data_IF_683789543932
#
_entry.id   IF_683789543932
#
_cell.length_a   1.000
_cell.length_b   1.000
_cell.length_c   1.000
_cell.angle_alpha   90.00
_cell.angle_beta   90.00
_cell.angle_gamma   90.00
#
_symmetry.space_group_name_H-M   'P 1'
#
loop_
_entity.id
_entity.type
_entity.pdbx_description
1 polymer ?
#
# COMPACT_ATOMS: atom_id res chain seq x y z
N UNK A 1 -15.49 -5.48 8.13
CA UNK A 1 -14.63 -6.82 8.67
C UNK A 1 -13.21 -7.35 8.66
N UNK A 2 -13.04 -6.90 7.43
CA UNK A 2 -11.66 -7.73 6.88
C UNK A 2 -10.80 -6.22 7.52
N UNK A 3 -10.91 -5.38 7.63
CA UNK A 3 -9.78 -4.54 8.34
C UNK A 3 -9.43 -4.71 9.80
N UNK A 4 -10.69 -5.35 10.61
CA UNK A 4 -11.19 -4.99 12.01
C UNK A 4 -10.04 -6.36 12.38
N UNK A 5 -10.28 -7.75 11.33
CA UNK A 5 -9.64 -8.60 11.63
C UNK A 5 -8.40 -8.66 11.22
N UNK A 6 -7.78 -7.58 10.23
CA UNK A 6 -6.26 -7.55 10.41
C UNK A 6 -5.42 -6.89 11.73
N UNK A 7 -6.04 -5.76 12.33
CA UNK A 7 -6.13 -5.12 12.92
C UNK A 7 -5.81 -6.08 14.59
N UNK A 8 -6.45 -7.21 14.92
CA UNK A 8 -6.83 -7.89 15.63
C UNK A 8 -5.42 -8.72 15.82
N UNK A 9 -5.28 -9.14 14.53
CA UNK A 9 -4.31 -10.03 14.28
C UNK A 9 -2.69 -9.97 14.90
N UNK A 10 -2.29 -8.57 14.31
CA UNK A 10 -1.64 -7.38 14.63
C UNK A 10 -1.46 -7.46 15.64
N UNK A 11 -2.20 -7.17 16.87
CA UNK A 11 -2.59 -6.95 18.07
C UNK A 11 -2.52 -7.90 19.00
N UNK A 12 -3.01 -8.98 18.33
CA UNK A 12 -2.70 -10.19 19.22
C UNK A 12 -1.41 -10.56 18.91
N UNK A 13 -0.63 -10.89 17.87
CA UNK A 13 0.88 -10.94 18.11
C UNK A 13 1.98 -10.23 18.48
N UNK A 14 1.31 -8.97 18.84
CA UNK A 14 2.32 -8.24 19.79
C UNK A 14 1.62 -8.35 21.38
N UNK A 15 0.94 -8.72 21.44
CA UNK A 15 0.69 -8.69 22.78
C UNK A 15 0.80 -10.05 23.61
N UNK A 16 0.92 -11.10 22.59
CA UNK A 16 1.92 -12.34 22.77
C UNK A 16 3.21 -12.55 23.80
N UNK A 17 3.86 -12.02 23.30
CA UNK A 17 5.25 -12.03 23.65
C UNK A 17 5.04 -11.31 25.22
N UNK A 18 3.49 -10.31 25.67
CA UNK A 18 3.69 -10.09 27.13
C UNK A 18 3.04 -11.08 28.45
N UNK A 19 1.83 -12.09 27.52
CA UNK A 19 2.00 -12.96 28.27
C UNK A 19 2.59 -14.42 28.66
N UNK A 20 3.89 -14.28 28.67
CA UNK A 20 5.01 -15.38 28.72
C UNK A 20 6.02 -14.81 29.66
N UNK A 21 5.13 -14.30 30.80
CA UNK A 21 6.46 -14.13 32.25
C UNK A 21 6.21 -15.45 33.00
N UNK A 22 6.22 -16.07 32.54
CA UNK A 22 6.38 -17.49 33.56
C UNK A 22 6.93 -18.60 32.70
N UNK A 23 7.85 -18.78 31.93
CA UNK A 23 8.62 -19.84 31.47
C UNK A 23 10.29 -19.33 31.17
N UNK A 24 11.07 -19.74 32.70
CA UNK A 24 12.00 -19.78 32.35
C UNK A 24 12.79 -19.94 31.05
N UNK A 25 13.81 -19.76 30.71
CA UNK A 25 14.83 -19.97 29.56
C UNK A 25 14.86 -20.18 27.66
N UNK A 26 14.62 -18.74 27.87
CA UNK A 26 14.39 -18.23 26.36
C UNK A 26 15.09 -16.89 26.59
N UNK A 27 16.84 -16.91 26.36
CA UNK A 27 17.47 -16.20 26.22
C UNK A 27 17.17 -14.50 25.63
N UNK A 28 17.20 -13.64 26.47
CA UNK A 28 16.06 -12.35 26.01
C UNK A 28 16.78 -11.86 25.17
N UNK A 29 18.21 -12.05 24.08
CA UNK A 29 18.64 -12.10 22.79
C UNK A 29 17.49 -12.62 21.47
N UNK A 30 17.05 -14.54 21.99
CA UNK A 30 16.18 -14.46 20.96
C UNK A 30 14.45 -14.23 21.09
N UNK A 31 14.80 -13.44 22.14
CA UNK A 31 13.10 -12.63 22.43
C UNK A 31 13.21 -11.67 21.01
N UNK A 32 14.26 -10.84 21.18
CA UNK A 32 14.60 -9.81 20.75
C UNK A 32 14.61 -9.86 19.44
N UNK A 33 15.21 -11.30 18.70
CA UNK A 33 15.18 -11.29 17.72
C UNK A 33 13.82 -11.76 16.84
N UNK A 34 13.43 -12.19 17.30
CA UNK A 34 11.91 -12.72 16.99
C UNK A 34 10.45 -11.91 17.28
N UNK A 35 11.15 -11.02 17.85
CA UNK A 35 9.45 -9.69 18.01
C UNK A 35 10.47 -8.97 16.60
N UNK A 36 11.45 -8.92 16.28
CA UNK A 36 11.65 -7.63 15.20
C UNK A 36 11.52 -8.47 14.02
N UNK A 37 11.49 -9.62 13.96
CA UNK A 37 11.05 -10.45 12.80
C UNK A 37 9.49 -10.44 12.49
N UNK A 38 9.00 -10.67 13.55
CA UNK A 38 7.37 -10.64 13.32
C UNK A 38 6.84 -9.10 13.14
N UNK A 39 7.48 -7.75 13.51
CA UNK A 39 7.28 -6.56 12.99
C UNK A 39 7.66 -6.32 11.72
N UNK A 40 8.98 -7.14 11.18
CA UNK A 40 9.21 -6.86 9.98
C UNK A 40 7.96 -7.31 8.78
N UNK A 41 7.99 -8.60 9.53
CA UNK A 41 7.04 -9.48 8.81
C UNK A 41 5.57 -8.73 8.71
N UNK A 42 4.92 -8.13 9.93
CA UNK A 42 3.98 -7.04 9.68
C UNK A 42 3.97 -6.20 8.98
N UNK A 43 5.20 -5.54 8.74
CA UNK A 43 5.28 -4.33 8.21
C UNK A 43 4.81 -4.92 6.68
N UNK A 44 5.98 -5.66 6.34
CA UNK A 44 5.82 -6.42 4.78
C UNK A 44 4.73 -6.80 4.41
N UNK A 45 3.89 -7.12 5.33
CA UNK A 45 2.42 -7.51 5.10
C UNK A 45 1.34 -6.46 4.82
N UNK A 46 1.29 -5.77 5.42
CA UNK A 46 0.88 -4.34 5.73
C UNK A 46 1.13 -3.57 4.55
N UNK A 47 2.57 -3.31 3.92
CA UNK A 47 2.25 -2.94 2.78
C UNK A 47 2.10 -3.10 1.42
N UNK A 48 2.20 -4.63 1.28
CA UNK A 48 1.49 -5.40 0.40
C UNK A 48 0.27 -5.13 0.44
N UNK A 49 -0.57 -5.77 1.39
CA UNK A 49 -1.89 -5.07 1.61
C UNK A 49 -2.21 -3.14 0.98
N UNK A 50 -1.74 -2.73 1.43
CA UNK A 50 -1.69 -1.24 0.69
C UNK A 50 -1.50 -1.14 -0.82
N UNK A 51 -0.83 -1.90 -1.20
CA UNK A 51 -0.52 -1.70 -2.76
C UNK A 51 -1.26 -2.71 -3.38
N UNK A 52 -2.21 -3.76 -2.71
CA UNK A 52 -3.41 -4.55 -3.56
C UNK A 52 -4.29 -3.82 -3.63
N UNK A 53 -4.56 -2.45 -2.38
CA UNK A 53 -5.74 -2.18 -2.06
C UNK A 53 -5.60 -0.73 -3.35
N UNK A 54 -4.65 -0.20 -3.51
CA UNK A 54 -4.40 0.60 -4.69
C UNK A 54 -4.84 -0.04 -6.41
N UNK A 55 -3.92 -0.72 -6.33
CA UNK A 55 -4.19 -1.66 -7.44
C UNK A 55 -5.97 -2.20 -8.33
N UNK A 56 -6.54 -2.30 -7.02
CA UNK A 56 -7.78 -2.62 -6.77
C UNK A 56 -8.15 -1.65 -7.01
N UNK A 57 -8.20 -0.09 -6.91
CA UNK A 57 -9.25 1.12 -7.31
C UNK A 57 -8.94 1.25 -8.72
N UNK A 58 -7.53 1.34 -9.16
CA UNK A 58 -6.86 1.70 -10.18
C UNK A 58 -7.53 0.72 -11.60
N UNK A 59 -7.76 -0.60 -11.08
CA UNK A 59 -8.38 -1.48 -11.89
C UNK A 59 -10.21 -1.48 -11.59
N UNK A 60 -10.49 -0.76 -10.88
CA UNK A 60 -12.15 -0.25 -10.55
C UNK A 60 -12.28 1.37 -11.60
N UNK A 61 -11.36 1.61 -11.68
CA UNK A 61 -11.19 2.89 -12.51
C UNK A 61 -11.23 2.59 -14.07
N UNK A 62 -10.18 1.69 -14.38
CA UNK A 62 -10.19 1.19 -15.71
C UNK A 62 -11.26 0.78 -16.18
N UNK A 63 -12.13 -0.06 -15.21
CA UNK A 63 -13.15 -1.04 -15.46
C UNK A 63 -14.42 0.20 -15.90
N UNK A 64 -14.46 1.38 -15.30
CA UNK A 64 -15.72 2.25 -15.07
C UNK A 64 -15.37 3.04 -16.58
N UNK A 65 -13.97 4.02 -16.68
CA UNK A 65 -13.53 4.94 -18.19
C UNK A 65 -13.18 4.27 -19.21
N UNK A 66 -12.73 2.35 -19.47
CA UNK A 66 -12.56 1.95 -20.34
C UNK A 66 -10.93 2.01 -20.83
N UNK A 67 -10.85 2.02 -21.59
CA UNK A 67 -9.01 2.03 -21.98
C UNK A 67 -8.76 3.92 -22.26
N UNK A 68 -7.82 4.50 -21.61
CA UNK A 68 -7.18 5.75 -22.07
C UNK A 68 -6.92 5.78 -23.59
N UNK A 69 -7.36 7.04 -24.11
CA UNK A 69 -7.01 7.92 -25.30
C UNK A 69 -5.84 7.97 -25.52
N UNK A 70 -4.30 8.65 -24.63
CA UNK A 70 -3.57 8.98 -24.29
C UNK A 70 -2.77 8.23 -23.19
N UNK A 71 -1.34 7.38 -23.03
CA UNK A 71 -0.96 7.73 -21.76
C UNK A 71 0.50 8.29 -21.74
N UNK A 72 1.41 8.82 -20.64
CA UNK A 72 2.73 10.04 -20.61
C UNK A 72 3.44 8.79 -19.78
N UNK A 73 4.21 8.34 -19.92
CA UNK A 73 4.86 7.73 -18.68
C UNK A 73 6.16 8.78 -18.21
N UNK A 74 6.80 9.18 -17.32
CA UNK A 74 7.87 9.50 -17.06
C UNK A 74 8.42 8.97 -15.57
N UNK A 75 9.27 9.34 -15.15
CA UNK A 75 10.46 9.49 -13.85
C UNK A 75 10.59 10.40 -13.33
N UNK A 76 10.47 10.79 -12.17
CA UNK A 76 10.91 12.07 -11.69
C UNK A 76 11.55 11.00 -10.15
N UNK A 77 12.97 11.37 -9.88
CA UNK A 77 13.63 10.42 -8.80
C UNK A 77 13.15 8.89 -8.75
N UNK A 78 12.76 8.31 -7.71
CA UNK A 78 12.39 7.11 -7.19
C UNK A 78 10.97 6.66 -8.18
N UNK A 79 10.40 7.84 -8.02
CA UNK A 79 8.70 7.59 -8.52
C UNK A 79 8.43 7.86 -9.52
N UNK A 80 7.51 6.88 -10.66
CA UNK A 80 7.25 6.63 -11.87
C UNK A 80 6.04 7.11 -11.54
N UNK A 81 5.80 7.99 -12.44
CA UNK A 81 4.51 8.78 -13.14
C UNK A 81 3.90 8.61 -14.39
N UNK A 82 2.50 8.34 -14.44
CA UNK A 82 1.66 8.11 -15.55
C UNK A 82 0.42 9.29 -15.59
N UNK A 83 0.50 9.71 -16.80
CA UNK A 83 -1.04 10.89 -16.63
C UNK A 83 -1.51 9.75 -17.64
N UNK A 84 -2.95 9.14 -17.24
CA UNK A 84 -3.74 8.74 -18.58
C UNK A 84 -4.85 10.15 -18.92
N UNK A 85 -4.96 10.17 -20.12
CA UNK A 85 -6.15 11.33 -20.94
C UNK A 85 -7.33 10.42 -21.30
N UNK A 86 -8.60 10.47 -21.08
CA UNK A 86 -9.89 10.63 -20.94
C UNK A 86 -10.73 11.66 -21.67
N UNK A 87 -10.67 11.75 -22.80
CA UNK A 87 -11.23 12.99 -23.44
C UNK A 87 -10.21 14.16 -22.88
N UNK A 88 -11.05 15.00 -22.51
CA UNK A 88 -10.40 16.29 -21.96
C UNK A 88 -10.00 16.23 -20.48
N UNK A 89 -10.06 14.81 -19.83
CA UNK A 89 -9.84 15.10 -18.56
C UNK A 89 -8.23 13.69 -18.52
N UNK A 90 -7.10 14.59 -17.59
CA UNK A 90 -6.08 14.23 -17.18
C UNK A 90 -5.98 13.35 -16.46
N UNK A 91 -5.92 12.26 -15.65
CA UNK A 91 -5.80 11.35 -14.44
C UNK A 91 -4.29 10.79 -14.42
N UNK A 92 -3.81 11.99 -13.01
CA UNK A 92 -1.89 11.59 -12.72
C UNK A 92 -2.17 10.04 -11.80
N UNK A 93 -0.96 9.56 -11.80
CA UNK A 93 -0.40 8.47 -11.19
C UNK A 93 0.62 8.33 -10.95
N UNK A 94 0.61 7.91 -9.95
CA UNK A 94 2.47 7.61 -8.86
C UNK A 94 2.40 6.42 -8.69
N UNK A 95 3.58 5.46 -9.17
CA UNK A 95 4.04 4.00 -9.03
C UNK A 95 2.98 3.17 -8.97
N UNK A 96 1.67 3.67 -9.95
CA UNK A 96 0.17 2.48 -10.35
C UNK A 96 -0.87 3.01 -9.30
N UNK A 97 -0.23 4.20 -8.16
CA UNK A 97 -1.21 4.85 -7.17
C UNK A 97 -2.21 6.27 -8.12
N UNK A 98 -3.04 5.81 -7.84
CA UNK A 98 -4.45 6.93 -8.71
C UNK A 98 -4.10 8.18 -7.42
N UNK A 99 -3.44 9.46 -7.81
CA UNK A 99 -3.68 10.26 -7.22
C UNK A 99 -4.95 11.25 -7.54
N UNK A 100 -5.37 12.10 -6.60
CA UNK A 100 -6.51 13.06 -5.96
C UNK A 100 -6.48 14.08 -7.10
N UNK A 101 -5.84 14.29 -8.29
CA UNK A 101 -6.15 15.42 -8.83
C UNK A 101 -6.38 15.16 -10.66
N UNK A 102 -7.28 15.43 -10.90
CA UNK A 102 -7.88 16.00 -12.09
C UNK A 102 -6.87 16.44 -12.88
N UNK A 103 -6.48 16.38 -13.71
CA UNK A 103 -5.84 17.48 -14.44
C UNK A 103 -6.44 18.04 -16.04
N UNK A 104 -7.48 19.54 -15.93
CA UNK A 104 -7.99 19.70 -16.66
C UNK A 104 -7.11 20.16 -18.23
N UNK A 105 -6.94 19.76 -19.32
CA UNK A 105 -6.02 20.36 -20.49
C UNK A 105 -6.19 21.50 -20.69
N UNK A 106 -6.72 22.68 -20.23
CA UNK A 106 -6.50 23.83 -20.32
C UNK A 106 -5.67 24.61 -19.61
N UNK A 107 -4.79 24.00 -18.54
CA UNK A 107 -4.22 24.72 -17.86
C UNK A 107 -2.52 24.10 -17.83
N UNK A 108 -2.15 23.05 -18.86
CA UNK A 108 -1.36 22.61 -19.44
C UNK A 108 -0.79 22.50 -20.58
N UNK A 109 -0.58 24.05 -20.81
CA UNK A 109 0.51 24.17 -22.19
C UNK A 109 1.15 26.16 -21.75
#
# INVERSE_FOLDING_TARGET
>A
MKKIVCTLTILSVLFVPLAKTHAQSLDTKMQGKLSLIILLAGIAVLTKLLVNSDKKEVEEFHLRFGPPDRIMKFQKGFDNWRIEWYGEKGYLFRNEALQNGTMLLGNAF
#
